data_IF_936332147471
#
_entry.id   IF_936332147471
#
_cell.length_a   1.000
_cell.length_b   1.000
_cell.length_c   1.000
_cell.angle_alpha   90.00
_cell.angle_beta   90.00
_cell.angle_gamma   90.00
#
_symmetry.space_group_name_H-M   'P 1'
#
loop_
_entity.id
_entity.type
_entity.pdbx_description
1 polymer ?
#
# COMPACT_ATOMS: atom_id res chain seq x y z
N UNK A 1 -10.47 25.05 -16.08
CA UNK A 1 -9.45 24.19 -15.04
C UNK A 1 -10.47 23.12 -14.28
N UNK A 2 -9.74 21.75 -14.37
CA UNK A 2 -10.55 20.17 -14.22
C UNK A 2 -10.29 20.55 -12.84
N UNK A 3 -11.73 20.30 -12.28
CA UNK A 3 -12.57 20.51 -10.74
C UNK A 3 -12.00 19.73 -9.75
N UNK A 4 -10.72 19.62 -9.09
CA UNK A 4 -10.36 18.56 -7.87
C UNK A 4 -11.58 17.52 -7.34
N UNK A 5 -12.44 16.87 -7.63
CA UNK A 5 -13.15 16.24 -7.05
C UNK A 5 -12.80 14.46 -5.81
N UNK A 6 -13.04 14.85 -4.71
CA UNK A 6 -12.38 14.28 -3.69
C UNK A 6 -12.27 12.41 -3.96
N UNK A 7 -11.23 11.77 -3.49
CA UNK A 7 -11.35 10.58 -4.48
C UNK A 7 -11.19 10.15 -5.30
N UNK A 8 -11.16 10.59 -6.83
CA UNK A 8 -11.58 10.49 -8.00
C UNK A 8 -10.12 11.20 -8.51
N UNK A 9 -9.64 10.31 -9.35
CA UNK A 9 -8.40 10.55 -10.31
C UNK A 9 -8.63 10.66 -11.68
N UNK A 10 -8.79 12.45 -12.39
CA UNK A 10 -8.95 12.89 -13.23
C UNK A 10 -8.21 11.89 -14.58
N UNK A 11 -8.83 11.08 -15.62
CA UNK A 11 -7.76 10.10 -16.57
C UNK A 11 -7.21 10.88 -17.56
N UNK A 12 -6.88 10.48 -18.83
CA UNK A 12 -5.78 11.05 -19.81
C UNK A 12 -6.66 12.05 -21.04
N UNK A 13 -7.98 11.70 -20.60
CA UNK A 13 -9.20 12.15 -21.80
C UNK A 13 -9.23 13.70 -21.30
N UNK A 14 -9.20 13.76 -20.09
CA UNK A 14 -9.26 15.51 -19.10
C UNK A 14 -11.13 15.28 -18.83
N UNK A 15 -11.73 14.34 -19.01
CA UNK A 15 -13.47 14.48 -19.16
C UNK A 15 -13.73 13.96 -18.02
N UNK A 16 -13.18 12.34 -18.04
CA UNK A 16 -13.64 11.56 -17.17
C UNK A 16 -12.45 10.74 -15.59
N UNK A 17 -12.86 10.29 -15.08
CA UNK A 17 -12.51 9.80 -13.46
C UNK A 17 -12.59 8.62 -13.11
N UNK A 18 -11.84 8.40 -12.31
CA UNK A 18 -11.42 6.92 -12.10
C UNK A 18 -11.33 6.94 -10.38
N UNK A 19 -12.35 5.74 -9.46
CA UNK A 19 -11.81 5.89 -8.14
C UNK A 19 -11.41 4.75 -7.79
N UNK A 20 -10.77 4.94 -6.97
CA UNK A 20 -10.49 3.47 -6.28
C UNK A 20 -10.73 3.12 -5.06
N UNK A 21 -11.23 2.34 -4.50
CA UNK A 21 -11.95 1.71 -3.12
C UNK A 21 -10.90 0.95 -2.57
N UNK A 22 -10.91 1.54 -1.27
CA UNK A 22 -9.96 0.70 -0.10
C UNK A 22 -10.64 -0.73 -0.26
N UNK A 23 -9.77 -1.66 -0.44
CA UNK A 23 -9.58 -2.84 -0.36
C UNK A 23 -8.24 -3.78 0.21
N UNK A 24 -8.69 -3.39 1.65
CA UNK A 24 -7.39 -4.07 2.59
C UNK A 24 -6.87 -5.22 2.53
N UNK A 25 -5.55 -5.19 1.41
CA UNK A 25 -4.65 -6.47 1.43
C UNK A 25 -5.39 -7.03 0.19
N UNK A 26 -5.66 -6.15 -0.62
CA UNK A 26 -7.00 -7.14 -1.28
C UNK A 26 -7.92 -8.56 -1.23
N UNK A 27 -8.17 -8.91 0.26
CA UNK A 27 -9.30 -9.51 0.12
C UNK A 27 -10.55 -8.73 -0.02
N UNK A 28 -10.89 -10.20 -0.67
CA UNK A 28 -12.77 -9.99 -1.09
C UNK A 28 -13.35 -10.41 -0.91
N UNK A 29 -15.30 -10.20 -0.60
CA UNK A 29 -15.87 -10.92 -0.23
C UNK A 29 -17.09 -11.25 -1.41
N UNK A 30 -18.10 -11.93 -1.91
CA UNK A 30 -18.83 -12.18 -2.65
C UNK A 30 -19.58 -10.58 -2.64
N UNK A 31 -20.12 -10.52 -1.42
CA UNK A 31 -20.55 -9.38 -1.50
C UNK A 31 -19.84 -7.88 -2.01
N UNK A 32 -18.78 -7.68 -2.00
CA UNK A 32 -17.80 -6.84 -2.07
C UNK A 32 -17.98 -6.62 -3.69
N UNK A 33 -18.01 -7.46 -4.15
CA UNK A 33 -17.61 -7.96 -5.59
C UNK A 33 -18.86 -7.71 -6.56
N UNK A 34 -20.16 -7.85 -5.74
CA UNK A 34 -21.67 -7.99 -6.27
C UNK A 34 -21.66 -6.08 -6.24
N UNK A 35 -21.59 -5.78 -5.09
CA UNK A 35 -21.31 -4.33 -4.87
C UNK A 35 -20.26 -3.51 -6.14
N UNK A 36 -18.95 -3.69 -6.23
CA UNK A 36 -18.26 -3.21 -7.75
C UNK A 36 -19.08 -3.71 -8.72
N UNK A 37 -19.59 -4.49 -9.15
CA UNK A 37 -20.40 -4.74 -10.24
C UNK A 37 -21.32 -4.07 -10.41
N UNK A 38 -22.57 -4.18 -9.40
CA UNK A 38 -23.51 -3.11 -9.80
C UNK A 38 -23.34 -1.49 -9.80
N UNK A 39 -22.33 -1.09 -9.20
CA UNK A 39 -21.89 0.21 -9.52
C UNK A 39 -21.41 0.61 -10.43
N UNK A 40 -20.72 -0.47 -11.38
CA UNK A 40 -19.65 -0.04 -12.46
C UNK A 40 -20.91 -0.54 -13.72
N UNK A 41 -21.77 -1.21 -13.27
CA UNK A 41 -23.38 -0.98 -14.29
C UNK A 41 -24.28 -0.05 -14.14
N UNK A 42 -24.37 0.34 -13.08
CA UNK A 42 -25.43 1.78 -13.25
C UNK A 42 -24.40 2.70 -13.72
N UNK A 43 -23.59 2.94 -13.29
CA UNK A 43 -22.37 4.22 -13.79
C UNK A 43 -21.83 4.24 -14.95
N UNK A 44 -21.83 3.05 -15.93
CA UNK A 44 -21.31 2.70 -17.23
C UNK A 44 -19.95 2.42 -16.87
N UNK A 45 -19.19 2.06 -15.90
CA UNK A 45 -18.13 2.24 -15.90
C UNK A 45 -17.12 1.42 -17.36
N UNK A 46 -16.47 2.42 -17.66
CA UNK A 46 -15.66 1.47 -19.11
C UNK A 46 -14.85 0.38 -18.58
N UNK A 47 -13.96 0.50 -17.49
CA UNK A 47 -12.81 -0.24 -17.47
C UNK A 47 -12.91 -0.80 -15.69
N UNK A 48 -13.31 -1.95 -15.35
CA UNK A 48 -12.63 -2.60 -14.52
C UNK A 48 -11.36 -3.25 -13.87
N UNK A 49 -9.95 -2.37 -13.25
CA UNK A 49 -8.62 -2.82 -13.58
C UNK A 49 -8.10 -3.11 -12.12
N UNK A 50 -7.70 -4.31 -11.66
CA UNK A 50 -6.69 -4.78 -11.08
C UNK A 50 -5.41 -3.54 -10.76
N UNK A 51 -5.53 -3.15 -9.83
CA UNK A 51 -4.34 -2.17 -9.47
C UNK A 51 -3.16 -3.03 -8.80
N UNK A 52 -1.73 -2.59 -8.66
CA UNK A 52 -0.51 -3.11 -8.12
C UNK A 52 -0.62 -3.60 -6.73
N UNK A 53 -1.53 -2.23 -6.05
CA UNK A 53 -1.79 -1.99 -4.73
C UNK A 53 -2.66 -3.16 -4.53
N UNK A 54 -3.09 -4.13 -4.79
CA UNK A 54 -4.61 -5.30 -4.88
C UNK A 54 -5.91 -4.62 -4.76
N UNK A 55 -6.23 -3.46 -5.80
CA UNK A 55 -7.65 -2.74 -5.46
C UNK A 55 -7.97 -2.75 -7.21
N UNK A 56 -9.62 -2.71 -6.65
CA UNK A 56 -10.12 -2.71 -8.01
C UNK A 56 -10.58 -1.27 -8.56
N UNK A 57 -10.04 -0.77 -9.40
CA UNK A 57 -10.48 0.80 -9.86
C UNK A 57 -11.65 0.92 -10.62
N UNK A 58 -12.19 1.66 -10.76
CA UNK A 58 -13.83 1.91 -11.06
C UNK A 58 -12.98 3.06 -12.15
N UNK A 59 -13.02 2.96 -13.89
CA UNK A 59 -12.28 4.08 -14.70
C UNK A 59 -13.68 4.54 -15.93
N UNK A 60 -13.51 5.87 -16.10
CA UNK A 60 -14.61 6.12 -16.99
C UNK A 60 -15.89 6.70 -16.55
N UNK A 61 -15.85 7.23 -15.07
CA UNK A 61 -17.14 7.74 -14.20
C UNK A 61 -17.08 9.37 -15.14
N UNK A 62 -17.96 9.90 -15.30
CA UNK A 62 -18.36 11.23 -15.15
C UNK A 62 -18.33 12.12 -14.14
N UNK A 63 -17.86 13.02 -13.87
CA UNK A 63 -17.78 14.10 -13.16
C UNK A 63 -18.69 13.92 -12.10
N UNK A 64 -19.55 14.03 -12.70
CA UNK A 64 -21.34 14.49 -12.28
C UNK A 64 -21.55 13.20 -11.35
N UNK A 65 -20.94 11.90 -11.47
CA UNK A 65 -21.19 10.87 -10.98
C UNK A 65 -20.43 10.08 -9.89
N UNK A 66 -19.09 11.18 -9.77
CA UNK A 66 -18.35 10.53 -8.55
C UNK A 66 -18.87 10.17 -7.18
N UNK A 67 -19.60 11.50 -6.73
CA UNK A 67 -20.12 11.48 -5.59
C UNK A 67 -21.27 10.39 -5.44
N UNK A 68 -22.15 10.03 -6.48
CA UNK A 68 -23.15 8.96 -6.37
C UNK A 68 -22.66 8.00 -6.28
N UNK A 69 -21.71 7.58 -6.85
CA UNK A 69 -20.84 6.28 -6.88
C UNK A 69 -20.07 6.05 -6.00
N UNK A 70 -19.07 6.89 -4.85
CA UNK A 70 -19.12 6.65 -3.50
C UNK A 70 -20.20 6.02 -2.93
N UNK A 71 -21.49 7.13 -2.90
CA UNK A 71 -22.19 6.92 -1.92
C UNK A 71 -22.93 5.32 -2.20
N UNK A 72 -22.68 4.79 -3.65
CA UNK A 72 -23.52 3.54 -3.56
C UNK A 72 -22.62 2.21 -3.45
N UNK A 73 -21.27 2.78 -3.12
CA UNK A 73 -20.45 2.10 -3.20
C UNK A 73 -20.42 2.05 -1.76
N UNK A 74 -20.50 2.65 -0.82
CA UNK A 74 -20.70 2.28 0.71
C UNK A 74 -18.99 2.03 1.14
N UNK A 75 -18.30 2.08 0.86
CA UNK A 75 -16.80 1.72 0.61
C UNK A 75 -15.82 2.94 1.40
N UNK A 76 -14.91 2.82 2.18
CA UNK A 76 -13.65 4.21 2.27
C UNK A 76 -12.74 4.42 0.94
N UNK A 77 -12.55 5.43 0.84
CA UNK A 77 -12.32 6.09 -0.45
C UNK A 77 -10.53 5.33 -0.08
N UNK A 78 -9.71 4.58 -1.01
CA UNK A 78 -8.57 4.23 -1.45
C UNK A 78 -7.46 5.39 -1.24
N UNK A 79 -6.50 5.38 -0.90
CA UNK A 79 -5.39 6.56 -1.34
C UNK A 79 -4.57 6.37 -2.66
N UNK A 80 -5.14 7.10 -2.79
CA UNK A 80 -4.12 6.59 -4.83
C UNK A 80 -3.49 7.74 -5.39
N UNK A 81 -3.56 8.80 -4.93
CA UNK A 81 -2.50 10.19 -4.67
C UNK A 81 -2.06 10.63 -2.99
N UNK A 82 -1.46 11.95 -3.17
CA UNK A 82 -0.97 12.23 -1.81
C UNK A 82 0.47 11.29 -1.11
N UNK A 83 0.80 13.05 0.00
CA UNK A 83 1.99 12.06 0.81
C UNK A 83 1.42 10.89 2.13
N UNK A 84 1.06 9.86 1.56
CA UNK A 84 0.81 8.96 2.76
C UNK A 84 1.12 7.86 2.23
N UNK A 85 1.10 6.67 3.70
CA UNK A 85 0.84 5.42 3.18
C UNK A 85 -0.45 5.02 2.29
N UNK A 86 -0.38 4.40 1.11
CA UNK A 86 -1.45 4.36 0.10
C UNK A 86 -1.72 3.05 0.47
N UNK A 87 -1.24 1.67 0.47
CA UNK A 87 -1.66 0.22 1.06
C UNK A 87 -0.13 -0.52 1.38
N UNK A 88 -1.26 -1.55 2.12
CA UNK A 88 -0.31 -2.55 2.37
C UNK A 88 -0.48 -3.74 1.32
N UNK A 89 0.40 -4.32 0.60
CA UNK A 89 -0.01 -5.42 -0.20
C UNK A 89 0.98 -6.98 1.02
N UNK A 90 -0.35 -7.60 0.88
CA UNK A 90 -0.02 -8.93 1.61
C UNK A 90 -0.28 -10.22 0.73
N UNK A 91 0.20 -11.42 0.65
CA UNK A 91 -0.12 -12.43 0.37
C UNK A 91 -0.67 -13.31 1.70
N UNK A 92 -1.20 -14.80 1.13
CA UNK A 92 -2.28 -15.20 2.21
C UNK A 92 -1.38 -15.53 3.58
N UNK A 93 -0.05 -15.89 3.54
CA UNK A 93 0.48 -16.18 4.43
C UNK A 93 -0.10 -17.84 4.95
N UNK A 94 0.11 -17.79 6.73
CA UNK A 94 -0.48 -19.35 7.28
C UNK A 94 -2.04 -19.11 6.77
N UNK A 95 -2.46 -18.38 6.64
CA UNK A 95 -3.75 -18.56 6.37
C UNK A 95 -4.31 -19.47 5.55
N UNK A 96 -4.04 -19.82 4.28
CA UNK A 96 -4.27 -20.69 3.49
C UNK A 96 -3.09 -21.20 2.56
N UNK A 97 -2.09 -20.72 2.70
CA UNK A 97 -0.74 -21.20 1.87
C UNK A 97 0.14 -21.82 2.37
N UNK A 98 0.77 -23.07 2.04
CA UNK A 98 1.09 -24.47 2.68
C UNK A 98 2.63 -23.55 2.62
N UNK A 99 2.90 -23.20 2.20
CA UNK A 99 4.46 -22.15 2.34
C UNK A 99 4.50 -21.44 2.88
N UNK A 100 3.42 -20.73 3.69
CA UNK A 100 3.32 -19.95 4.74
C UNK A 100 4.14 -20.16 5.82
N UNK A 101 5.15 -19.04 6.31
CA UNK A 101 6.18 -19.50 7.60
C UNK A 101 5.12 -18.17 9.11
N UNK A 102 4.64 -17.23 8.41
CA UNK A 102 3.63 -16.24 9.18
C UNK A 102 2.86 -15.83 8.73
N UNK A 103 1.92 -14.93 9.62
CA UNK A 103 0.46 -14.71 9.51
C UNK A 103 0.43 -13.39 8.65
N UNK A 104 1.12 -13.08 7.54
CA UNK A 104 0.77 -11.98 6.80
C UNK A 104 -0.16 -10.93 6.59
N UNK A 105 -1.75 -11.69 6.54
CA UNK A 105 -2.48 -11.29 6.48
C UNK A 105 -2.79 -10.42 7.81
N UNK A 106 -2.76 -10.90 9.00
CA UNK A 106 -2.99 -10.66 10.01
C UNK A 106 -1.87 -9.22 10.56
N UNK A 107 -0.74 -9.29 10.22
CA UNK A 107 0.04 -8.69 10.26
C UNK A 107 -0.05 -6.89 9.15
N UNK A 108 -0.58 -7.51 7.93
CA UNK A 108 -0.69 -6.70 7.18
C UNK A 108 -1.82 -5.44 7.79
N UNK A 109 -2.66 -6.66 8.14
CA UNK A 109 -4.30 -5.62 8.67
C UNK A 109 -3.92 -4.87 9.79
N UNK A 110 -2.79 -4.78 10.68
CA UNK A 110 -2.23 -4.26 11.61
C UNK A 110 -1.85 -3.09 11.56
N UNK A 111 -0.62 -2.94 10.29
CA UNK A 111 -0.03 -2.22 10.18
C UNK A 111 -1.08 -0.78 9.08
N UNK A 112 -1.66 -2.07 8.29
CA UNK A 112 -2.69 -1.08 7.40
C UNK A 112 -3.99 -0.52 8.54
N UNK A 113 -4.55 -0.73 9.02
CA UNK A 113 -5.05 0.15 10.23
C UNK A 113 -4.06 1.07 10.88
N UNK A 114 -3.20 1.27 11.45
CA UNK A 114 -2.25 2.09 11.92
C UNK A 114 -1.80 3.13 10.99
N UNK A 115 -1.65 3.24 9.54
CA UNK A 115 -0.51 3.87 9.33
C UNK A 115 -1.13 4.41 7.45
N UNK A 116 -2.27 3.22 6.96
CA UNK A 116 -2.69 3.91 5.82
C UNK A 116 -3.95 4.78 5.86
N UNK A 117 -3.56 5.64 4.72
CA UNK A 117 -4.46 7.30 4.44
C UNK A 117 -4.27 8.25 5.53
N UNK A 118 -3.43 8.06 6.30
CA UNK A 118 -2.99 9.08 7.36
C UNK A 118 -2.17 10.07 6.77
N UNK A 119 -2.62 11.33 7.06
CA UNK A 119 -1.62 12.33 6.73
C UNK A 119 -0.33 12.42 7.87
N UNK A 120 0.91 13.46 7.13
CA UNK A 120 1.72 13.50 8.25
C UNK A 120 2.45 12.50 8.40
N UNK A 121 2.64 11.67 8.14
CA UNK A 121 3.59 10.14 8.26
C UNK A 121 4.63 9.62 7.04
N UNK A 122 4.64 10.35 6.21
CA UNK A 122 5.50 10.04 5.00
C UNK A 122 5.69 11.60 4.25
N UNK A 123 6.95 11.30 3.42
CA UNK A 123 7.60 12.78 3.13
C UNK A 123 6.98 12.85 1.26
N UNK A 124 6.67 11.21 1.06
CA UNK A 124 6.12 10.98 -0.24
C UNK A 124 4.87 9.75 -0.29
N UNK A 125 4.38 9.62 -1.64
CA UNK A 125 3.55 8.11 -1.41
C UNK A 125 4.73 6.88 -1.42
N UNK A 126 3.99 6.27 0.26
CA UNK A 126 4.94 5.09 0.37
C UNK A 126 3.97 3.89 0.02
N UNK A 127 4.63 2.48 0.16
CA UNK A 127 4.37 1.17 -0.28
C UNK A 127 4.25 0.24 0.99
N UNK A 128 3.81 -0.72 1.42
CA UNK A 128 4.10 -1.66 2.02
C UNK A 128 4.10 -2.45 1.46
N UNK A 129 4.88 -4.30 1.93
CA UNK A 129 4.83 -5.37 1.19
C UNK A 129 4.91 -6.06 2.56
N UNK A 130 4.06 -7.06 2.73
CA UNK A 130 4.48 -8.62 3.69
C UNK A 130 3.87 -9.58 3.17
N UNK A 131 4.93 -10.35 3.02
CA UNK A 131 4.92 -11.63 2.55
C UNK A 131 4.95 -12.75 3.49
N UNK A 132 4.05 -13.87 3.72
CA UNK A 132 4.25 -14.72 4.70
C UNK A 132 5.42 -15.99 4.49
N UNK A 133 6.28 -15.92 3.83
CA UNK A 133 7.26 -16.58 3.28
C UNK A 133 8.86 -15.70 2.63
N UNK A 134 9.89 -16.46 2.50
CA UNK A 134 10.86 -15.98 1.36
C UNK A 134 10.71 -16.28 -0.35
N UNK A 135 9.28 -16.64 -0.53
CA UNK A 135 8.97 -16.95 -1.67
C UNK A 135 8.38 -15.07 -2.26
N UNK A 136 8.33 -14.48 -0.66
CA UNK A 136 8.24 -12.94 -1.20
C UNK A 136 7.08 -12.20 -2.38
N UNK A 137 5.49 -13.11 -2.27
CA UNK A 137 4.54 -12.77 -3.15
C UNK A 137 4.13 -11.40 -3.12
N UNK A 138 4.13 -10.98 -2.11
CA UNK A 138 3.90 -9.58 -1.84
C UNK A 138 4.90 -8.39 -2.13
N UNK A 139 5.90 -8.67 -2.68
CA UNK A 139 6.89 -8.06 -3.48
C UNK A 139 7.46 -7.19 -2.21
N UNK A 140 8.05 -8.02 -1.01
CA UNK A 140 8.43 -6.83 0.28
C UNK A 140 9.49 -6.69 -0.23
N UNK A 141 10.57 -6.94 -1.10
CA UNK A 141 12.05 -6.25 -1.43
C UNK A 141 11.65 -4.84 -2.43
N UNK A 142 10.74 -4.47 -2.92
CA UNK A 142 10.72 -3.24 -3.60
C UNK A 142 9.22 -2.84 -3.34
N UNK A 143 9.34 -3.00 -1.86
CA UNK A 143 8.31 -1.84 -1.54
C UNK A 143 9.13 -0.68 -0.74
N UNK A 144 8.90 0.68 -0.25
CA UNK A 144 9.53 1.61 0.70
C UNK A 144 9.86 1.02 2.05
N UNK A 145 8.89 -0.03 2.52
CA UNK A 145 8.70 -0.62 3.76
C UNK A 145 8.20 -2.14 3.48
N UNK A 146 9.10 -3.35 3.62
CA UNK A 146 8.77 -4.51 3.76
C UNK A 146 8.97 -5.23 4.91
N UNK A 147 8.63 -6.45 4.54
CA UNK A 147 8.90 -7.88 5.54
C UNK A 147 8.34 -8.87 5.23
N UNK A 148 9.38 -10.24 5.56
CA UNK A 148 8.69 -12.11 5.29
C UNK A 148 8.87 -12.62 6.63
N UNK A 149 8.42 -13.71 6.50
CA UNK A 149 8.67 -14.60 7.44
C UNK A 149 9.50 -15.49 7.20
N UNK A 150 10.30 -15.97 7.87
CA UNK A 150 10.98 -17.43 7.88
C UNK A 150 11.02 -18.15 9.48
N UNK A 151 11.54 -19.51 9.42
CA UNK A 151 10.89 -20.49 10.47
C UNK A 151 11.47 -19.52 11.54
N UNK A 152 12.50 -18.64 11.67
CA UNK A 152 13.20 -17.71 12.60
C UNK A 152 12.81 -17.07 13.25
N UNK A 153 11.25 -16.32 12.70
CA UNK A 153 10.65 -15.13 12.82
C UNK A 153 10.80 -14.10 11.45
N UNK A 154 10.42 -12.95 11.44
CA UNK A 154 10.47 -12.52 10.74
C UNK A 154 11.57 -11.29 10.40
N UNK A 155 11.85 -10.35 9.26
CA UNK A 155 12.77 -10.00 8.00
C UNK A 155 12.28 -9.08 7.78
N UNK A 156 12.64 -7.42 8.68
CA UNK A 156 12.77 -6.69 7.88
C UNK A 156 13.05 -5.90 6.67
N UNK A 157 12.77 -5.39 5.89
CA UNK A 157 13.49 -4.47 4.48
C UNK A 157 12.58 -3.09 4.18
N UNK A 158 13.94 -2.03 3.84
CA UNK A 158 14.10 -0.80 3.52
C UNK A 158 14.29 -0.01 2.55
N UNK A 159 13.35 0.36 1.84
CA UNK A 159 13.80 1.25 0.52
C UNK A 159 13.62 0.61 -0.94
N UNK A 160 12.59 -0.19 -0.63
CA UNK A 160 12.54 -1.01 -1.95
C UNK A 160 11.95 -0.43 -3.07
N UNK A 161 11.90 -0.32 -4.07
CA UNK A 161 11.41 0.42 -5.53
C UNK A 161 11.23 -0.64 -6.90
N UNK A 162 9.90 -0.79 -7.04
CA UNK A 162 9.39 -1.14 -8.43
C UNK A 162 9.41 -0.46 -9.30
N UNK A 163 9.35 1.00 -9.47
CA UNK A 163 8.96 2.05 -10.68
C UNK A 163 9.95 2.39 -11.01
N UNK A 164 10.02 3.36 -12.04
CA UNK A 164 10.61 3.90 -13.26
C UNK A 164 12.22 3.81 -12.42
N UNK A 165 12.90 4.27 -11.38
CA UNK A 165 14.28 3.51 -10.89
C UNK A 165 14.23 2.70 -9.86
N UNK A 166 13.96 1.40 -10.45
CA UNK A 166 14.32 0.01 -9.42
C UNK A 166 15.35 0.18 -8.62
N UNK A 167 15.02 -0.54 -7.06
CA UNK A 167 15.70 -1.03 -6.10
C UNK A 167 15.45 -1.88 -5.24
N UNK A 168 16.02 -2.45 -5.24
CA UNK A 168 15.72 -3.51 -4.28
C UNK A 168 16.51 -3.33 -2.83
N UNK A 169 15.59 -3.31 -1.78
CA UNK A 169 15.62 -2.89 -0.61
C UNK A 169 16.11 -3.69 0.55
N UNK A 170 17.07 -2.78 1.42
CA UNK A 170 17.64 -3.54 2.38
C UNK A 170 17.51 -4.25 3.47
N UNK A 171 18.21 -5.47 3.78
CA UNK A 171 17.65 -6.01 5.32
C UNK A 171 18.00 -4.97 6.27
N UNK A 172 17.40 -4.63 7.46
CA UNK A 172 17.82 -3.89 8.41
C UNK A 172 17.57 -4.42 9.60
N UNK A 173 17.00 -5.85 9.75
CA UNK A 173 16.43 -6.82 10.92
C UNK A 173 16.35 -7.73 10.65
N UNK A 174 16.42 -9.14 11.41
CA UNK A 174 16.01 -10.13 11.44
C UNK A 174 15.61 -11.09 12.49
N UNK A 175 14.62 -12.20 12.46
CA UNK A 175 14.35 -13.09 13.54
C UNK A 175 13.31 -11.94 14.94
N UNK A 176 12.82 -11.15 14.29
CA UNK A 176 11.60 -10.56 14.92
C UNK A 176 10.32 -11.51 15.14
N UNK A 177 9.50 -10.96 16.39
CA UNK A 177 8.50 -11.30 16.56
C UNK A 177 7.25 -10.17 15.70
N UNK A 178 5.98 -10.42 15.95
CA UNK A 178 5.50 -9.50 14.86
C UNK A 178 5.29 -8.26 15.50
N UNK A 179 4.60 -8.26 16.51
CA UNK A 179 4.95 -6.81 17.41
C UNK A 179 5.95 -5.97 17.28
N UNK A 180 7.64 -6.62 16.80
CA UNK A 180 8.55 -6.08 16.57
C UNK A 180 8.26 -5.31 15.45
N UNK A 181 8.25 -6.08 14.46
CA UNK A 181 8.01 -5.83 13.08
C UNK A 181 6.78 -4.30 13.23
N UNK A 182 5.97 -4.30 13.95
CA UNK A 182 4.83 -3.50 13.70
C UNK A 182 5.33 -1.58 14.20
N UNK A 183 6.61 -2.51 15.44
CA UNK A 183 6.84 -0.70 16.03
C UNK A 183 8.17 -0.65 15.27
N UNK A 184 8.74 -1.62 14.54
CA UNK A 184 9.97 -0.76 13.94
C UNK A 184 9.56 -0.23 12.54
N UNK A 185 8.06 -0.81 11.91
CA UNK A 185 7.48 -0.04 10.94
C UNK A 185 7.63 1.72 11.57
N UNK A 186 6.76 1.84 12.86
CA UNK A 186 6.84 3.09 13.23
C UNK A 186 7.97 3.53 13.51
N UNK A 187 9.01 2.75 14.24
CA UNK A 187 10.23 4.14 13.95
C UNK A 187 10.62 4.01 12.97
N UNK A 188 10.58 3.47 11.69
CA UNK A 188 11.20 3.65 10.10
C UNK A 188 10.52 4.84 9.57
N UNK A 189 9.17 4.64 10.11
CA UNK A 189 8.12 6.31 9.38
C UNK A 189 8.54 7.47 9.95
N UNK A 190 9.08 7.19 11.51
CA UNK A 190 8.87 8.63 12.24
C UNK A 190 10.37 9.22 11.69
N UNK A 191 11.89 8.12 11.88
CA UNK A 191 12.63 8.77 11.13
C UNK A 191 12.75 8.60 9.76
N UNK A 192 11.71 8.29 8.91
CA UNK A 192 11.40 9.21 7.67
C UNK A 192 11.14 10.41 7.37
N UNK A 193 9.43 10.91 7.83
CA UNK A 193 9.18 11.66 7.87
C UNK A 193 10.13 13.05 8.44
N UNK A 194 10.77 12.96 9.82
CA UNK A 194 11.28 14.05 10.14
C UNK A 194 13.20 14.65 9.61
N UNK A 195 13.81 13.28 8.53
CA UNK A 195 14.92 13.93 8.05
C UNK A 195 14.76 13.69 6.53
N UNK A 196 13.88 13.13 5.66
CA UNK A 196 13.45 13.28 4.31
C UNK A 196 13.11 14.56 4.21
N UNK A 197 13.90 14.83 2.59
CA UNK A 197 13.11 16.10 2.37
C UNK A 197 11.60 15.87 1.56
N UNK A 198 11.27 17.03 1.13
CA UNK A 198 10.23 17.34 0.86
C UNK A 198 9.43 16.36 -0.57
N UNK A 199 8.95 15.46 -0.90
CA UNK A 199 8.80 14.09 -1.77
C UNK A 199 9.58 13.81 -2.13
N UNK A 200 10.45 13.69 -1.19
CA UNK A 200 11.65 12.62 -0.90
C UNK A 200 11.29 11.07 -0.97
N UNK A 201 11.18 9.74 -1.84
CA UNK A 201 10.85 8.74 -1.39
C UNK A 201 11.58 7.84 -0.84
N UNK A 202 11.24 7.11 -0.17
CA UNK A 202 12.16 6.85 1.31
C UNK A 202 13.27 5.80 0.07
N UNK A 203 13.36 5.33 -0.84
CA UNK A 203 14.32 4.45 -1.38
C UNK A 203 15.35 5.56 -1.55
N UNK A 204 14.93 6.93 -2.02
CA UNK A 204 16.26 7.88 -2.10
C UNK A 204 16.66 8.23 -0.93
N UNK A 205 16.02 8.87 0.10
CA UNK A 205 15.84 8.60 1.45
C UNK A 205 16.84 7.35 1.85
N UNK A 206 16.79 6.39 1.91
CA UNK A 206 17.89 5.39 2.35
C UNK A 206 19.32 5.76 1.45
N UNK A 207 19.14 5.95 0.07
CA UNK A 207 20.19 5.89 -1.15
C UNK A 207 21.34 7.10 -0.54
N UNK A 208 20.55 8.36 0.18
CA UNK A 208 21.40 9.60 0.53
C UNK A 208 22.01 9.25 1.80
N UNK A 209 20.96 8.95 2.93
CA UNK A 209 21.87 8.91 4.02
C UNK A 209 22.78 7.54 4.47
N UNK A 210 22.32 6.52 3.57
CA UNK A 210 23.05 5.27 3.88
C UNK A 210 22.34 4.32 4.62
N UNK A 211 22.14 2.68 4.35
CA UNK A 211 21.18 1.74 5.40
C UNK A 211 21.73 1.69 6.60
N UNK A 212 23.22 1.83 6.39
CA UNK A 212 23.61 1.79 7.78
C UNK A 212 23.12 2.77 9.39
N UNK A 213 23.14 4.15 8.34
CA UNK A 213 22.76 5.02 9.32
C UNK A 213 21.49 5.19 10.07
N UNK A 214 20.84 4.61 8.72
CA UNK A 214 19.30 4.44 9.05
C UNK A 214 19.07 3.23 10.32
N UNK A 215 20.00 2.28 9.59
CA UNK A 215 19.27 1.11 10.49
C UNK A 215 19.77 1.44 12.26
N UNK A 216 20.99 2.12 12.42
CA UNK A 216 21.49 2.71 13.96
C UNK A 216 20.51 3.78 14.21
N UNK A 217 19.42 4.35 13.53
CA UNK A 217 18.71 5.25 13.90
C UNK A 217 17.44 4.96 13.93
N UNK A 218 17.05 3.69 13.66
CA UNK A 218 15.59 2.96 13.94
C UNK A 218 15.53 1.68 14.94
N UNK A 219 17.02 1.32 14.96
CA UNK A 219 16.99 0.10 15.83
C UNK A 219 17.69 -0.31 17.38
#
# INVERSE_FOLDING_TARGET
MSKEIKGAILQRDKETYAIVPRIPMGVLTPEILEKLAQVARKYNVRIMKITSGQRIALVGLKPEDVESAWKDLGMDIGPAEGLCVHYVQACPGTETCKFGQGDSLGLAAKIEKMYVGKEGLTQAKTKFGISGCMLNCAESYVRDLGAFCTPDGWTVIVGGNSGGRPRIGDVIAKKLAEEQVVDLFGKCLDYYEKNARPRERMPRFIERIGVEEFRKAVL
#
